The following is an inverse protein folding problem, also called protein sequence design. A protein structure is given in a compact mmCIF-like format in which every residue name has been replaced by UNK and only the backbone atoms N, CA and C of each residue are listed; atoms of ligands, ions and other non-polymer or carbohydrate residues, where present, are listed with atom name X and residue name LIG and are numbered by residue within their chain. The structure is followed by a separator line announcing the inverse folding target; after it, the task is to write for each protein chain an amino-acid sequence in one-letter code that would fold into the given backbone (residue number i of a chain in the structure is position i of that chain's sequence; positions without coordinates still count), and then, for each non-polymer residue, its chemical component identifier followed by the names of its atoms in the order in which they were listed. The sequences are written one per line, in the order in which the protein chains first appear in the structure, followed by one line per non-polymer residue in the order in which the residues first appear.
data_IF_666460733133
#
_entry.id   IF_666460733133
#
_cell.length_a   1.000
_cell.length_b   1.000
_cell.length_c   1.000
_cell.angle_alpha   90.00
_cell.angle_beta   90.00
_cell.angle_gamma   90.00
#
_symmetry.space_group_name_H-M   'P 1'
#
loop_
_entity.id
_entity.type
_entity.pdbx_description
1 polymer ?
#
# COMPACT_ATOMS: atom_id res chain seq x y z
N UNK A 1 -70.74 7.90 -40.03
CA UNK A 1 -71.65 7.47 -40.78
C UNK A 1 -72.58 7.14 -39.59
N UNK A 2 -73.80 7.80 -39.81
CA UNK A 2 -74.91 7.41 -39.35
C UNK A 2 -75.48 7.64 -37.86
N UNK A 3 -75.67 8.39 -37.08
CA UNK A 3 -77.19 9.35 -36.67
C UNK A 3 -77.74 8.80 -36.06
N UNK A 4 -78.11 9.37 -34.71
CA UNK A 4 -79.17 10.35 -34.59
C UNK A 4 -80.78 9.59 -34.15
N UNK A 5 -81.31 10.54 -33.32
CA UNK A 5 -82.76 10.22 -33.04
C UNK A 5 -83.03 9.24 -31.92
N UNK A 6 -83.75 9.77 -30.98
CA UNK A 6 -85.18 10.00 -30.60
C UNK A 6 -85.22 10.70 -29.32
N UNK A 7 -85.33 11.90 -28.45
CA UNK A 7 -86.40 13.19 -28.40
C UNK A 7 -87.97 12.15 -28.58
N UNK A 8 -88.11 12.86 -27.43
CA UNK A 8 -89.42 13.04 -26.96
C UNK A 8 -90.88 12.28 -26.51
N UNK A 9 -91.06 11.54 -25.15
CA UNK A 9 -92.07 11.52 -24.34
C UNK A 9 -92.44 11.89 -22.99
N UNK A 10 -92.58 12.89 -22.65
CA UNK A 10 -93.42 13.06 -20.79
C UNK A 10 -93.18 14.43 -21.08
N UNK A 11 -94.48 15.27 -21.57
CA UNK A 11 -95.23 16.23 -21.34
C UNK A 11 -96.44 16.07 -21.26
N UNK A 12 -97.42 15.27 -20.42
CA UNK A 12 -98.37 15.92 -19.95
C UNK A 12 -99.05 14.80 -18.10
N UNK A 13 -98.54 15.17 -17.44
CA UNK A 13 -99.60 14.62 -16.03
C UNK A 13 -98.84 15.84 -15.19
N UNK A 14 -99.09 16.98 -14.94
CA UNK A 14 -99.56 17.91 -13.85
C UNK A 14 -100.49 19.00 -13.90
N UNK A 15 -101.23 18.91 -13.11
CA UNK A 15 -102.08 20.13 -12.49
C UNK A 15 -103.16 18.93 -11.96
N UNK A 16 -102.85 18.44 -10.94
CA UNK A 16 -104.33 18.47 -9.64
C UNK A 16 -103.39 18.35 -8.27
N UNK A 17 -102.28 18.19 -7.85
CA UNK A 17 -101.88 18.18 -6.83
C UNK A 17 -101.00 19.11 -6.01
N UNK A 18 -101.92 20.27 -5.93
CA UNK A 18 -100.97 21.42 -4.92
C UNK A 18 -101.86 22.30 -4.46
N UNK A 19 -102.74 21.72 -3.70
CA UNK A 19 -103.55 22.64 -2.72
C UNK A 19 -103.41 22.09 -1.47
N UNK A 20 -102.94 21.21 -0.94
CA UNK A 20 -102.86 20.50 0.79
C UNK A 20 -101.70 20.12 1.09
N UNK A 21 -100.34 21.13 0.28
CA UNK A 21 -99.42 20.87 0.64
C UNK A 21 -98.33 22.18 1.19
N UNK A 22 -98.81 23.20 1.40
CA UNK A 22 -98.46 24.15 1.56
C UNK A 22 -99.36 24.33 3.38
N UNK A 23 -100.20 24.04 3.92
CA UNK A 23 -100.47 24.34 5.21
C UNK A 23 -99.43 23.49 6.08
N UNK A 24 -98.95 21.88 5.67
CA UNK A 24 -98.12 21.22 6.35
C UNK A 24 -96.77 21.35 6.43
N UNK A 25 -96.58 21.99 5.84
CA UNK A 25 -94.78 22.39 5.61
C UNK A 25 -94.52 23.54 6.38
N UNK A 26 -95.50 24.72 6.66
CA UNK A 26 -95.28 25.95 7.51
C UNK A 26 -94.80 25.28 9.00
N UNK A 27 -95.78 24.02 9.57
CA UNK A 27 -96.02 23.99 11.26
C UNK A 27 -94.36 23.04 11.63
N UNK A 28 -93.99 21.99 10.26
CA UNK A 28 -92.98 21.34 10.28
C UNK A 28 -92.01 22.10 10.28
N UNK A 29 -91.58 23.13 9.76
CA UNK A 29 -90.58 24.51 9.66
C UNK A 29 -90.09 24.99 11.37
N UNK A 30 -91.46 25.44 11.93
CA UNK A 30 -91.24 25.95 12.97
C UNK A 30 -90.80 25.17 14.04
N UNK A 31 -91.24 24.30 14.00
CA UNK A 31 -90.58 23.04 15.04
C UNK A 31 -89.47 22.64 14.84
N UNK A 32 -88.91 22.78 13.77
CA UNK A 32 -87.60 22.18 13.64
C UNK A 32 -86.97 23.31 14.22
N UNK A 33 -87.21 24.87 13.46
CA UNK A 33 -86.66 26.12 14.34
C UNK A 33 -85.98 26.22 15.95
N UNK A 34 -87.09 25.72 16.47
CA UNK A 34 -87.23 25.68 17.86
C UNK A 34 -86.30 24.58 18.38
N UNK A 35 -86.17 23.93 17.88
CA UNK A 35 -85.54 22.59 18.18
C UNK A 35 -84.03 23.11 17.93
N UNK A 36 -83.58 23.80 17.10
CA UNK A 36 -82.12 24.60 16.60
C UNK A 36 -82.11 25.34 17.40
N UNK A 37 -82.81 26.20 18.09
CA UNK A 37 -82.26 27.56 18.59
C UNK A 37 -82.22 26.59 20.44
N UNK A 38 -82.94 25.67 20.77
CA UNK A 38 -82.69 25.24 22.06
C UNK A 38 -81.17 23.98 22.46
N UNK A 39 -81.01 23.77 20.72
CA UNK A 39 -79.58 22.72 21.11
C UNK A 39 -78.54 23.25 20.52
N UNK A 40 -78.89 25.05 20.02
CA UNK A 40 -77.50 25.45 20.31
C UNK A 40 -76.75 26.29 21.16
N UNK A 41 -77.81 26.17 22.52
CA UNK A 41 -76.57 26.63 23.86
C UNK A 41 -76.21 25.29 24.77
N UNK A 42 -76.66 24.29 24.33
CA UNK A 42 -75.76 23.20 24.93
C UNK A 42 -74.98 22.18 24.37
N UNK A 43 -73.92 22.77 23.17
CA UNK A 43 -72.79 22.98 22.71
C UNK A 43 -72.01 24.14 22.80
N UNK A 44 -71.56 24.56 23.72
CA UNK A 44 -70.28 25.51 23.94
C UNK A 44 -69.75 24.58 24.91
N UNK A 45 -68.62 23.15 23.40
CA UNK A 45 -67.47 23.23 24.20
C UNK A 45 -66.56 24.10 24.12
N UNK A 46 -66.35 24.80 24.99
CA UNK A 46 -64.82 25.28 25.03
C UNK A 46 -64.07 24.49 24.68
N UNK A 47 -63.21 25.41 23.18
CA UNK A 47 -62.25 24.61 22.34
C UNK A 47 -61.21 24.31 23.99
N UNK A 48 -61.12 23.14 24.28
CA UNK A 48 -59.91 21.91 24.73
C UNK A 48 -58.48 22.87 23.88
N UNK A 49 -58.19 23.56 24.00
CA UNK A 49 -56.83 23.62 23.34
C UNK A 49 -56.05 22.61 23.40
N UNK A 50 -55.75 21.58 22.88
CA UNK A 50 -55.10 20.75 22.84
C UNK A 50 -54.08 20.90 23.16
N UNK A 51 -53.35 20.99 24.69
CA UNK A 51 -51.96 21.29 25.06
C UNK A 51 -50.66 20.55 24.13
N UNK A 52 -50.14 21.20 23.31
CA UNK A 52 -49.27 20.57 22.24
C UNK A 52 -48.54 19.87 22.67
N UNK A 53 -47.92 18.58 22.25
CA UNK A 53 -47.66 17.37 22.60
C UNK A 53 -46.13 17.82 22.68
N UNK A 54 -45.44 16.91 24.11
CA UNK A 54 -44.40 18.18 24.30
C UNK A 54 -43.00 17.74 23.82
N UNK A 55 -42.47 18.52 23.32
CA UNK A 55 -41.90 18.26 22.27
C UNK A 55 -40.50 17.31 22.84
N UNK A 56 -40.85 16.49 21.30
CA UNK A 56 -39.84 14.92 21.46
C UNK A 56 -38.28 14.98 22.15
N UNK A 57 -38.31 14.06 23.24
CA UNK A 57 -36.63 13.72 23.76
C UNK A 57 -36.32 13.01 22.54
N UNK A 58 -34.85 13.75 22.62
CA UNK A 58 -33.79 12.98 21.88
C UNK A 58 -32.07 13.31 22.62
N UNK A 59 -31.24 12.32 22.36
CA UNK A 59 -30.05 12.25 22.56
C UNK A 59 -29.06 13.25 21.93
N UNK A 60 -28.07 13.77 22.77
CA UNK A 60 -27.68 14.76 21.90
C UNK A 60 -26.38 14.51 22.39
N UNK A 61 -24.89 14.47 21.92
CA UNK A 61 -23.54 14.70 22.06
C UNK A 61 -22.57 15.87 21.75
N UNK A 62 -21.92 16.30 22.14
CA UNK A 62 -20.86 17.12 21.53
C UNK A 62 -19.52 16.31 20.55
N UNK A 63 -19.08 16.94 19.65
CA UNK A 63 -18.03 16.22 18.61
C UNK A 63 -17.35 15.73 19.55
N UNK A 64 -16.51 14.78 19.29
CA UNK A 64 -15.13 14.25 20.33
C UNK A 64 -13.74 14.69 19.54
N UNK A 65 -13.19 16.27 20.16
CA UNK A 65 -11.97 16.69 19.38
C UNK A 65 -11.19 15.29 19.77
N UNK A 66 -10.29 14.96 18.43
CA UNK A 66 -9.18 14.18 19.18
C UNK A 66 -8.21 14.43 17.81
N UNK A 67 -6.59 14.14 18.32
CA UNK A 67 -5.77 13.76 17.29
C UNK A 67 -5.42 12.77 16.26
N UNK A 68 -5.93 12.73 15.15
CA UNK A 68 -5.86 11.56 14.63
C UNK A 68 -5.08 11.38 13.14
N UNK A 69 -4.58 10.67 13.00
CA UNK A 69 -3.55 10.12 11.66
C UNK A 69 -4.40 9.68 10.78
N UNK A 70 -4.19 10.61 9.48
CA UNK A 70 -5.07 9.96 8.21
C UNK A 70 -3.97 8.82 7.43
N UNK A 71 -4.95 7.85 7.11
CA UNK A 71 -3.76 6.66 6.43
C UNK A 71 -4.47 6.39 4.77
N UNK A 72 -3.65 6.59 3.88
CA UNK A 72 -4.09 6.14 2.41
C UNK A 72 -3.82 4.33 2.31
N UNK A 73 -4.50 3.66 2.13
CA UNK A 73 -4.31 2.59 1.71
C UNK A 73 -3.86 2.14 0.93
N UNK A 74 -2.75 0.97 0.46
CA UNK A 74 -1.91 0.25 -0.51
C UNK A 74 -2.29 -1.11 -0.30
N UNK A 75 -2.07 -1.54 -1.79
CA UNK A 75 -1.62 -3.26 -1.93
C UNK A 75 -0.33 -3.34 -2.47
N UNK A 76 0.38 -4.33 -2.18
CA UNK A 76 1.44 -4.47 -2.63
C UNK A 76 2.30 -5.76 -2.06
N UNK A 77 3.52 -5.78 -2.31
CA UNK A 77 4.19 -6.99 -2.42
C UNK A 77 5.46 -7.09 -1.98
N UNK A 78 5.79 -7.69 -1.05
CA UNK A 78 7.77 -7.97 -0.76
C UNK A 78 8.16 -8.39 -1.60
N UNK A 79 9.84 -7.59 -1.69
CA UNK A 79 10.44 -8.12 -2.87
C UNK A 79 12.30 -7.54 -2.47
N UNK A 80 12.72 -8.43 -2.31
CA UNK A 80 14.40 -8.05 -1.90
C UNK A 80 15.03 -7.13 -2.23
N UNK A 81 15.29 -6.83 -0.81
CA UNK A 81 16.30 -5.48 -1.42
C UNK A 81 17.62 -5.47 -2.20
N UNK A 82 18.33 -7.05 -2.30
CA UNK A 82 19.48 -6.99 -3.04
C UNK A 82 19.03 -8.55 -3.81
N UNK A 83 18.97 -8.54 -5.26
CA UNK A 83 19.27 -9.63 -5.64
C UNK A 83 20.09 -10.40 -6.32
N UNK A 84 21.11 -10.71 -6.36
CA UNK A 84 22.39 -11.30 -6.71
C UNK A 84 22.09 -12.66 -7.33
N UNK A 85 22.66 -12.93 -8.68
CA UNK A 85 22.35 -13.99 -9.40
C UNK A 85 24.13 -14.63 -10.02
N UNK A 86 24.63 -16.16 -8.61
CA UNK A 86 25.69 -16.19 -8.91
C UNK A 86 25.94 -17.06 -9.73
N UNK A 87 27.03 -16.43 -10.45
CA UNK A 87 27.74 -17.22 -12.27
C UNK A 87 28.86 -17.41 -11.54
N UNK A 88 29.33 -18.43 -11.96
CA UNK A 88 31.13 -18.78 -12.59
C UNK A 88 31.83 -17.57 -13.03
N UNK A 89 33.17 -17.26 -12.94
CA UNK A 89 33.82 -16.35 -14.03
C UNK A 89 34.27 -17.06 -14.72
N UNK A 90 34.90 -18.55 -14.44
CA UNK A 90 36.30 -19.78 -15.08
C UNK A 90 34.76 -20.86 -15.14
N UNK A 91 35.42 -21.27 -16.69
CA UNK A 91 34.60 -22.61 -16.78
C UNK A 91 35.54 -23.70 -16.22
N UNK A 92 34.52 -24.84 -15.84
CA UNK A 92 35.53 -25.97 -15.08
C UNK A 92 33.88 -27.26 -14.77
N UNK A 93 34.80 -27.98 -14.27
CA UNK A 93 33.73 -29.04 -13.53
C UNK A 93 33.67 -28.56 -11.61
N UNK A 94 32.46 -28.79 -11.38
CA UNK A 94 32.21 -28.26 -9.87
C UNK A 94 32.67 -29.53 -9.17
N UNK A 95 33.50 -29.11 -8.03
CA UNK A 95 34.19 -30.52 -7.22
C UNK A 95 33.46 -29.97 -5.66
N UNK A 96 33.14 -28.90 -5.20
CA UNK A 96 32.12 -28.96 -4.18
C UNK A 96 31.00 -27.93 -4.04
N UNK A 97 30.17 -28.15 -3.14
CA UNK A 97 29.24 -27.68 -2.62
C UNK A 97 28.77 -27.22 -0.87
N UNK A 98 29.12 -25.61 -0.83
CA UNK A 98 29.22 -25.95 1.12
C UNK A 98 28.10 -24.68 1.58
N UNK A 99 26.96 -24.88 1.28
CA UNK A 99 25.59 -24.30 1.61
C UNK A 99 24.89 -25.19 1.50
N UNK A 100 23.07 -25.11 2.32
CA UNK A 100 22.36 -26.13 1.90
C UNK A 100 21.44 -24.95 1.60
N UNK A 101 20.38 -25.70 0.63
CA UNK A 101 19.41 -25.07 -0.19
C UNK A 101 18.41 -23.95 0.68
N UNK A 102 18.47 -22.90 0.47
CA UNK A 102 17.25 -21.95 1.57
C UNK A 102 18.17 -21.84 3.07
N UNK A 103 19.50 -21.62 3.13
CA UNK A 103 20.60 -21.67 4.27
C UNK A 103 20.85 -19.49 3.97
N UNK A 104 21.01 -19.16 5.09
CA UNK A 104 21.51 -18.09 5.54
C UNK A 104 23.03 -17.65 4.89
N UNK A 105 23.29 -16.98 4.02
CA UNK A 105 24.84 -17.27 3.35
C UNK A 105 25.03 -15.55 4.20
N UNK A 106 26.50 -15.86 4.50
CA UNK A 106 27.42 -14.30 4.76
C UNK A 106 28.30 -14.14 3.35
N UNK A 107 28.13 -12.88 3.64
CA UNK A 107 29.09 -11.90 2.23
C UNK A 107 30.13 -12.85 2.62
N UNK A 108 30.92 -13.15 0.99
CA UNK A 108 32.40 -13.75 1.29
C UNK A 108 32.27 -15.12 1.97
N UNK A 109 31.24 -15.74 2.35
CA UNK A 109 31.17 -17.03 2.28
C UNK A 109 31.33 -18.48 0.98
N UNK A 110 32.50 -19.00 1.15
CA UNK A 110 32.17 -19.91 0.48
C UNK A 110 31.01 -20.91 -0.17
N UNK A 111 30.63 -20.81 -1.21
CA UNK A 111 29.44 -21.32 -2.03
C UNK A 111 29.86 -22.82 -3.03
N UNK A 112 30.62 -22.73 -4.22
CA UNK A 112 30.99 -23.77 -4.66
C UNK A 112 32.57 -23.09 -4.99
N UNK A 113 33.09 -24.79 -5.32
CA UNK A 113 34.19 -24.93 -5.80
C UNK A 113 34.16 -25.20 -6.89
N UNK A 114 34.97 -24.76 -7.91
CA UNK A 114 35.43 -25.18 -9.12
C UNK A 114 36.80 -25.84 -9.33
N UNK A 115 37.12 -26.94 -10.23
CA UNK A 115 38.07 -27.65 -10.31
C UNK A 115 39.62 -26.79 -10.50
N UNK A 116 40.32 -26.18 -9.26
CA UNK A 116 41.72 -25.37 -9.32
C UNK A 116 42.62 -25.88 -10.07
N UNK A 117 42.88 -27.30 -10.00
CA UNK A 117 43.92 -28.04 -10.71
C UNK A 117 44.72 -27.17 -12.24
N UNK A 118 43.78 -27.06 -13.10
CA UNK A 118 44.51 -26.37 -14.21
C UNK A 118 45.00 -24.88 -14.45
N UNK A 119 44.06 -24.06 -13.25
CA UNK A 119 44.23 -23.12 -13.20
C UNK A 119 45.71 -22.68 -12.65
N UNK A 120 45.59 -23.77 -11.64
CA UNK A 120 46.97 -23.55 -10.70
C UNK A 120 48.05 -24.34 -11.11
N UNK A 121 47.89 -25.24 -12.28
CA UNK A 121 48.96 -25.38 -13.38
C UNK A 121 49.41 -24.17 -14.09
N UNK A 122 48.19 -23.76 -14.57
CA UNK A 122 49.01 -21.97 -15.57
C UNK A 122 49.12 -21.04 -14.55
N UNK A 123 49.08 -21.03 -13.36
CA UNK A 123 49.62 -20.17 -12.45
C UNK A 123 51.32 -20.39 -12.50
N UNK A 124 51.32 -21.54 -12.01
CA UNK A 124 52.67 -22.24 -12.13
C UNK A 124 53.32 -21.87 -13.10
N UNK A 125 52.95 -22.04 -14.49
CA UNK A 125 53.70 -21.93 -15.85
C UNK A 125 53.79 -19.92 -15.48
N UNK A 126 53.17 -18.98 -15.05
CA UNK A 126 53.49 -17.95 -15.23
C UNK A 126 54.15 -17.52 -14.64
N UNK A 127 54.27 -18.21 -13.40
CA UNK A 127 55.70 -17.68 -12.28
C UNK A 127 56.91 -18.23 -12.48
N UNK A 128 57.03 -18.99 -13.38
CA UNK A 128 58.50 -19.39 -14.14
C UNK A 128 58.54 -18.87 -15.07
N UNK A 129 57.66 -17.85 -15.60
CA UNK A 129 58.36 -17.25 -17.05
C UNK A 129 58.82 -15.78 -16.16
N UNK A 130 58.02 -15.68 -15.54
CA UNK A 130 58.28 -14.24 -14.31
C UNK A 130 59.39 -14.70 -13.97
N UNK A 131 60.22 -15.51 -13.05
CA UNK A 131 61.29 -16.10 -12.74
C UNK A 131 61.91 -15.96 -13.78
N UNK A 132 62.45 -16.14 -15.07
CA UNK A 132 63.06 -16.42 -16.13
C UNK A 132 63.57 -15.01 -16.34
N UNK A 133 62.09 -14.09 -16.52
CA UNK A 133 62.04 -12.49 -17.25
C UNK A 133 62.82 -11.82 -15.65
N UNK A 134 63.04 -12.42 -14.81
CA UNK A 134 64.01 -11.36 -13.55
C UNK A 134 65.38 -12.08 -13.35
N UNK A 135 65.78 -13.39 -13.87
CA UNK A 135 66.93 -13.19 -13.82
C UNK A 135 67.47 -13.06 -15.40
N UNK A 136 66.95 -12.41 -17.05
CA UNK A 136 67.57 -11.79 -17.87
C UNK A 136 67.92 -10.25 -17.14
N UNK A 137 66.61 -9.78 -16.21
CA UNK A 137 67.10 -8.39 -15.87
C UNK A 137 68.45 -8.41 -14.87
N UNK A 138 69.07 -9.68 -14.21
CA UNK A 138 69.98 -9.53 -13.59
C UNK A 138 71.33 -9.75 -14.41
N UNK A 139 71.47 -10.39 -15.63
CA UNK A 139 72.35 -10.47 -16.32
C UNK A 139 72.32 -9.53 -17.29
N UNK A 140 71.31 -8.53 -17.28
CA UNK A 140 71.52 -7.39 -17.92
C UNK A 140 72.13 -6.06 -17.19
N UNK A 141 71.48 -6.24 -15.68
CA UNK A 141 71.93 -5.22 -14.64
C UNK A 141 74.00 -5.69 -14.44
N UNK A 142 74.12 -6.82 -14.33
CA UNK A 142 75.40 -7.22 -14.19
C UNK A 142 76.32 -6.86 -15.13
N UNK A 143 75.77 -7.03 -16.86
CA UNK A 143 76.59 -6.75 -17.98
C UNK A 143 76.90 -5.37 -18.21
N UNK A 144 75.56 -4.30 -17.67
CA UNK A 144 76.01 -2.76 -17.36
C UNK A 144 76.70 -2.45 -16.53
N UNK A 145 76.75 -3.18 -15.12
CA UNK A 145 77.72 -2.65 -14.52
C UNK A 145 78.93 -3.05 -15.04
N UNK A 146 79.08 -4.36 -15.44
CA UNK A 146 80.66 -4.71 -15.62
C UNK A 146 81.24 -3.26 -16.76
N UNK A 147 80.61 -3.53 -17.78
CA UNK A 147 80.85 -2.37 -19.15
C UNK A 147 80.71 -1.06 -18.63
N UNK A 148 80.15 -0.18 -17.42
CA UNK A 148 80.07 1.15 -16.92
C UNK A 148 81.58 1.28 -16.17
N UNK A 149 82.43 0.16 -15.13
CA UNK A 149 83.42 0.53 -14.49
C UNK A 149 84.66 0.36 -15.71
N UNK A 150 84.70 -0.59 -16.98
CA UNK A 150 85.25 -0.11 -18.03
C UNK A 150 85.46 0.85 -18.59
N UNK A 151 84.84 1.88 -18.97
CA UNK A 151 84.76 3.25 -19.46
C UNK A 151 86.04 3.68 -19.36
N UNK A 152 86.00 3.73 -18.28
CA UNK A 152 87.17 5.10 -17.00
C UNK A 152 88.62 3.96 -18.11
N UNK A 153 88.77 3.03 -18.49
CA UNK A 153 90.24 2.93 -19.11
C UNK A 153 89.97 2.44 -20.95
N UNK A 154 88.66 3.23 -21.34
CA UNK A 154 88.78 3.29 -22.36
C UNK A 154 88.44 2.50 -23.60
N UNK A 155 88.44 1.39 -22.54
CA UNK A 155 87.65 -0.69 -23.27
C UNK A 155 86.38 -0.64 -23.71
N UNK A 156 85.26 0.32 -23.31
CA UNK A 156 84.08 0.19 -23.98
C UNK A 156 83.91 1.57 -24.66
N UNK A 157 82.84 1.65 -25.54
CA UNK A 157 82.10 2.15 -26.42
C UNK A 157 81.39 3.24 -25.92
N UNK A 158 80.65 4.40 -25.68
CA UNK A 158 79.22 5.15 -25.41
C UNK A 158 77.97 4.45 -26.04
N UNK A 159 77.89 3.99 -27.02
CA UNK A 159 77.17 3.51 -28.04
C UNK A 159 76.81 1.88 -27.50
N UNK A 160 77.74 1.24 -26.95
CA UNK A 160 77.76 -0.18 -26.29
C UNK A 160 77.41 0.50 -24.96
N UNK A 161 77.43 1.33 -24.06
CA UNK A 161 76.72 1.60 -22.92
C UNK A 161 75.19 1.55 -23.21
N UNK A 162 75.16 2.67 -24.34
CA UNK A 162 73.90 3.02 -24.41
C UNK A 162 72.66 1.66 -25.15
N UNK A 163 73.27 0.84 -25.62
CA UNK A 163 72.54 -0.52 -25.96
C UNK A 163 72.44 -1.39 -24.56
N UNK A 164 73.37 -0.99 -24.12
CA UNK A 164 73.07 -2.06 -22.45
C UNK A 164 72.20 -1.58 -22.02
N UNK A 165 72.00 -0.39 -21.63
CA UNK A 165 71.08 0.44 -20.95
C UNK A 165 69.59 0.19 -21.62
N UNK A 166 69.57 -0.09 -22.89
CA UNK A 166 68.39 -0.34 -23.67
C UNK A 166 68.03 -1.88 -23.82
N UNK A 167 69.26 -2.52 -23.40
CA UNK A 167 68.78 -4.12 -23.05
C UNK A 167 68.24 -4.16 -21.62
N UNK A 168 68.67 -3.52 -20.91
CA UNK A 168 68.29 -3.22 -18.88
C UNK A 168 66.56 -3.24 -19.45
N UNK A 169 66.87 -1.97 -20.22
CA UNK A 169 65.11 -1.60 -19.88
C UNK A 169 64.08 -2.34 -20.76
N UNK A 170 64.81 -3.30 -21.63
CA UNK A 170 63.80 -4.11 -22.21
C UNK A 170 63.63 -5.34 -21.22
N UNK A 171 64.73 -5.58 -20.51
CA UNK A 171 64.46 -6.84 -19.59
C UNK A 171 63.66 -6.66 -18.32
N UNK A 172 63.77 -5.37 -17.96
CA UNK A 172 62.83 -4.91 -16.76
C UNK A 172 61.39 -4.28 -17.29
N UNK A 173 61.33 -4.12 -18.87
CA UNK A 173 59.78 -3.96 -19.28
C UNK A 173 59.08 -5.59 -19.63
N UNK A 174 60.02 -6.76 -19.74
CA UNK A 174 59.61 -7.94 -20.01
C UNK A 174 59.06 -8.72 -18.45
N UNK A 175 60.13 -7.90 -17.35
CA UNK A 175 59.43 -8.39 -15.75
C UNK A 175 57.65 -7.88 -15.88
N UNK A 176 57.59 -6.86 -16.14
CA UNK A 176 56.44 -5.91 -15.81
C UNK A 176 55.26 -7.07 -16.49
N UNK A 177 55.52 -6.94 -18.11
CA UNK A 177 54.63 -7.90 -18.62
C UNK A 177 54.33 -9.37 -18.04
N UNK A 178 55.09 -10.13 -17.37
CA UNK A 178 55.31 -11.62 -17.09
C UNK A 178 54.47 -11.24 -15.18
N UNK A 179 54.64 -10.21 -14.73
CA UNK A 179 54.19 -10.06 -13.61
C UNK A 179 52.66 -9.78 -13.79
N UNK A 180 52.37 -8.82 -14.84
CA UNK A 180 51.10 -9.05 -15.29
C UNK A 180 50.61 -10.22 -15.48
N UNK A 181 50.76 -10.95 -16.14
CA UNK A 181 50.38 -12.50 -16.37
C UNK A 181 50.46 -13.42 -15.67
N UNK A 182 51.07 -12.89 -14.45
CA UNK A 182 50.55 -13.97 -12.99
C UNK A 182 49.56 -13.37 -12.31
N UNK A 183 49.50 -12.33 -12.05
CA UNK A 183 48.42 -11.95 -11.92
C UNK A 183 47.12 -11.93 -12.61
N UNK A 184 47.29 -11.76 -13.62
CA UNK A 184 45.73 -12.48 -14.39
C UNK A 184 45.67 -14.09 -13.85
N UNK A 185 46.82 -14.92 -13.71
CA UNK A 185 46.38 -16.17 -13.49
C UNK A 185 45.70 -16.51 -12.32
N UNK A 186 46.50 -15.79 -11.54
CA UNK A 186 46.22 -15.78 -9.78
C UNK A 186 45.07 -15.44 -9.33
N UNK A 187 44.31 -14.39 -10.56
CA UNK A 187 42.58 -13.99 -10.05
C UNK A 187 41.97 -15.46 -10.97
N UNK A 188 42.26 -16.15 -12.10
CA UNK A 188 41.82 -17.26 -12.56
C UNK A 188 41.62 -18.20 -11.50
N UNK A 189 42.59 -18.55 -10.35
CA UNK A 189 42.77 -19.70 -8.93
C UNK A 189 41.35 -19.18 -8.44
N UNK A 190 41.65 -17.65 -8.01
CA UNK A 190 40.50 -17.19 -7.03
C UNK A 190 39.06 -17.29 -7.40
N UNK A 191 39.05 -17.27 -8.73
CA UNK A 191 37.51 -17.18 -9.21
C UNK A 191 37.17 -18.76 -9.44
N UNK A 192 38.06 -19.62 -9.08
CA UNK A 192 37.25 -21.35 -8.62
C UNK A 192 36.60 -21.43 -7.58
N UNK A 193 37.08 -20.55 -6.55
CA UNK A 193 36.47 -20.42 -5.31
C UNK A 193 34.99 -19.09 -5.48
N UNK A 194 33.87 -19.88 -5.61
CA UNK A 194 32.47 -18.63 -5.92
C UNK A 194 31.97 -18.95 -4.90
N UNK A 195 32.06 -17.60 -4.48
CA UNK A 195 31.86 -16.89 -2.73
C UNK A 195 30.51 -15.75 -3.08
N UNK A 196 29.87 -15.78 -1.91
CA UNK A 196 28.48 -14.68 -2.19
C UNK A 196 28.96 -12.95 -1.60
N UNK A 197 28.42 -12.50 -2.58
CA UNK A 197 28.97 -11.37 -3.06
C UNK A 197 27.55 -10.30 -1.64
N UNK A 198 26.96 -11.09 -1.17
CA UNK A 198 25.88 -10.93 -0.35
C UNK A 198 25.38 -11.70 0.80
N UNK A 199 25.45 -10.79 1.78
CA UNK A 199 24.40 -11.42 2.95
C UNK A 199 23.17 -11.80 2.79
N UNK A 200 22.40 -13.02 2.74
CA UNK A 200 21.02 -13.14 2.29
C UNK A 200 20.76 -14.42 2.57
N UNK A 201 19.73 -14.95 2.09
CA UNK A 201 19.16 -16.08 1.61
C UNK A 201 19.53 -16.71 0.07
N UNK A 202 19.94 -18.02 0.52
CA UNK A 202 20.15 -18.38 -0.64
C UNK A 202 19.03 -19.49 -1.40
N UNK A 203 18.99 -19.30 -2.67
CA UNK A 203 18.01 -20.13 -3.20
C UNK A 203 18.08 -21.50 -3.39
N UNK A 204 17.10 -22.44 -4.19
CA UNK A 204 18.02 -23.94 -4.71
C UNK A 204 19.36 -24.09 -5.41
N UNK A 205 20.36 -24.84 -5.43
CA UNK A 205 21.35 -24.87 -6.58
C UNK A 205 20.56 -26.02 -7.97
N UNK A 206 21.56 -24.98 -9.28
CA UNK A 206 21.23 -25.75 -10.25
C UNK A 206 22.43 -26.32 -10.96
N UNK A 207 23.03 -26.63 -9.94
CA UNK A 207 23.81 -27.35 -10.57
C UNK A 207 24.80 -28.27 -9.75
N UNK A 208 25.02 -29.43 -9.71
CA UNK A 208 25.31 -30.41 -8.96
C UNK A 208 26.82 -30.94 -8.93
N UNK A 209 27.41 -31.15 -8.02
CA UNK A 209 28.74 -31.80 -7.77
C UNK A 209 29.35 -32.77 -8.92
N UNK A 210 30.30 -32.68 -9.91
CA UNK A 210 30.97 -33.05 -11.34
C UNK A 210 29.74 -32.67 -12.82
N UNK A 211 29.07 -31.53 -12.13
CA UNK A 211 28.35 -30.83 -13.47
C UNK A 211 29.95 -29.86 -14.07
N UNK A 212 29.97 -29.89 -14.85
CA UNK A 212 30.49 -28.70 -16.09
C UNK A 212 29.88 -27.63 -16.26
N UNK A 213 30.49 -26.46 -15.59
CA UNK A 213 30.27 -25.33 -16.04
C UNK A 213 30.77 -24.15 -16.51
N UNK A 214 30.17 -23.37 -17.41
CA UNK A 214 30.78 -22.14 -18.14
C UNK A 214 30.68 -21.02 -17.36
N UNK A 215 31.51 -20.55 -17.61
CA UNK A 215 32.04 -19.35 -16.76
C UNK A 215 32.15 -17.91 -18.16
N UNK A 216 32.41 -16.80 -18.03
CA UNK A 216 32.67 -15.57 -18.63
C UNK A 216 31.81 -14.38 -18.40
N UNK A 217 30.65 -13.98 -19.68
CA UNK A 217 30.05 -12.87 -19.67
C UNK A 217 28.90 -13.44 -18.94
N UNK A 218 27.96 -12.46 -18.34
CA UNK A 218 26.85 -12.92 -18.03
C UNK A 218 25.57 -13.73 -19.00
N UNK A 219 25.74 -13.04 -19.78
CA UNK A 219 24.67 -14.26 -20.82
C UNK A 219 24.94 -15.08 -20.85
N UNK A 220 26.23 -15.83 -21.35
CA UNK A 220 26.90 -17.41 -21.23
C UNK A 220 27.01 -18.15 -20.31
N UNK A 221 27.47 -17.13 -19.13
CA UNK A 221 27.76 -18.28 -17.46
C UNK A 221 26.51 -19.13 -17.09
N UNK A 222 26.87 -20.23 -16.71
CA UNK A 222 25.78 -20.59 -16.32
C UNK A 222 25.28 -20.40 -14.76
N UNK A 223 23.67 -20.00 -14.81
CA UNK A 223 23.41 -19.65 -13.53
C UNK A 223 23.26 -21.28 -12.67
N UNK A 224 23.64 -20.37 -11.41
CA UNK A 224 24.36 -21.67 -10.27
C UNK A 224 23.58 -21.70 -8.84
N UNK A 225 22.58 -20.44 -8.93
CA UNK A 225 21.80 -20.31 -7.43
C UNK A 225 21.72 -18.72 -7.77
N UNK A 226 20.63 -17.95 -6.99
CA UNK A 226 20.42 -16.99 -6.72
C UNK A 226 20.33 -15.91 -4.87
N UNK A 227 21.02 -15.41 -4.76
CA UNK A 227 21.24 -14.52 -3.41
C UNK A 227 20.06 -13.70 -3.21
N UNK A 228 19.47 -13.51 -2.36
CA UNK A 228 18.18 -13.03 -1.47
C UNK A 228 19.08 -12.16 -0.45
N UNK A 229 19.22 -10.50 -0.34
CA UNK A 229 18.92 -10.02 0.97
C UNK A 229 17.61 -9.91 0.95
N UNK A 230 17.20 -10.37 2.37
CA UNK A 230 16.12 -10.20 3.23
C UNK A 230 15.92 -9.26 4.40
N UNK A 231 16.77 -8.34 4.54
CA UNK A 231 17.11 -7.56 5.92
C UNK A 231 18.06 -6.48 5.65
N UNK A 232 17.66 -5.56 5.36
CA UNK A 232 16.06 -5.14 5.31
C UNK A 232 15.56 -5.52 3.94
N UNK A 233 13.95 -5.61 4.07
CA UNK A 233 13.19 -6.32 2.87
C UNK A 233 12.59 -5.12 1.97
N UNK A 234 12.41 -5.18 1.08
CA UNK A 234 11.50 -4.07 0.17
C UNK A 234 10.32 -4.31 0.63
N UNK A 235 9.07 -3.15 0.37
CA UNK A 235 7.50 -3.89 -0.06
C UNK A 235 7.22 -2.28 -0.79
N UNK A 236 6.90 -3.31 -2.43
CA UNK A 236 6.94 -2.46 -3.64
C UNK A 236 4.98 -2.36 -3.75
N UNK A 237 4.89 -0.83 -3.83
CA UNK A 237 3.28 -0.85 -4.33
C UNK A 237 3.08 0.18 -5.10
N UNK A 238 2.12 0.39 -5.71
CA UNK A 238 1.02 0.99 -6.77
C UNK A 238 0.18 1.92 -6.45
N UNK A 239 0.56 3.61 -6.38
CA UNK A 239 -0.57 4.40 -6.39
C UNK A 239 -0.76 4.97 -6.68
N UNK A 240 -2.40 5.29 -7.31
CA UNK A 240 -3.20 6.22 -7.79
C UNK A 240 -2.28 7.50 -7.96
N UNK A 241 -2.18 7.90 -9.21
CA UNK A 241 -2.01 10.15 -9.79
C UNK A 241 -2.57 10.63 -8.40
N UNK A 242 -4.02 10.20 -8.17
CA UNK A 242 -4.76 11.49 -7.40
C UNK A 242 -3.73 11.29 -5.65
N UNK A 243 -3.98 10.03 -5.37
CA UNK A 243 -3.19 9.75 -3.72
C UNK A 243 -1.86 10.94 -3.92
N UNK A 244 -0.84 10.64 -4.93
CA UNK A 244 0.13 11.22 -5.01
C UNK A 244 0.47 12.71 -5.02
N UNK A 245 -0.60 13.21 -6.18
CA UNK A 245 -0.67 13.97 -6.10
C UNK A 245 -1.45 15.25 -4.66
N UNK A 246 -1.78 14.13 -4.19
CA UNK A 246 -2.13 14.67 -2.84
C UNK A 246 -1.70 14.78 -1.33
N UNK A 247 -0.69 13.30 -1.75
CA UNK A 247 1.02 13.35 -1.11
C UNK A 247 1.61 14.46 -1.24
N UNK A 248 2.13 14.89 -2.29
CA UNK A 248 2.93 16.14 -3.24
C UNK A 248 2.19 17.50 -2.60
N UNK A 249 1.26 17.68 -2.61
CA UNK A 249 0.75 18.90 -2.01
C UNK A 249 0.31 19.35 -0.63
N UNK A 250 -0.08 18.21 0.36
CA UNK A 250 0.36 17.93 1.69
C UNK A 250 1.50 18.41 2.54
N UNK A 251 2.84 18.73 1.64
CA UNK A 251 4.08 18.89 2.11
C UNK A 251 4.80 17.62 2.90
N UNK A 252 6.18 17.33 3.10
CA UNK A 252 6.81 16.44 3.96
C UNK A 252 6.65 16.05 5.40
N UNK A 253 5.98 16.92 6.03
CA UNK A 253 5.65 16.46 7.61
C UNK A 253 5.09 14.81 7.60
N UNK A 254 5.76 14.15 8.21
CA UNK A 254 5.15 12.40 8.45
C UNK A 254 4.73 11.77 7.79
N UNK A 255 5.09 11.77 6.20
CA UNK A 255 4.76 11.23 5.30
C UNK A 255 5.13 9.48 4.96
N UNK A 256 6.60 9.35 5.66
CA UNK A 256 7.24 8.17 5.38
C UNK A 256 6.86 6.81 6.27
N UNK A 257 6.24 6.83 7.39
CA UNK A 257 5.59 6.06 7.54
C UNK A 257 4.89 5.22 6.97
N UNK A 258 4.80 4.04 7.35
CA UNK A 258 4.06 2.69 6.59
C UNK A 258 3.81 1.38 7.90
N UNK A 259 2.69 1.04 7.76
CA UNK A 259 2.46 -0.13 8.59
C UNK A 259 1.98 -0.67 7.55
N UNK A 260 2.41 -2.46 7.42
CA UNK A 260 2.27 -3.25 6.58
C UNK A 260 1.20 -4.38 7.44
N UNK A 261 -0.12 -4.99 6.79
CA UNK A 261 -0.95 -6.10 7.00
C UNK A 261 -0.58 -7.33 6.35
N UNK A 262 -0.30 -8.60 6.79
CA UNK A 262 -0.39 -9.77 5.90
C UNK A 262 -1.46 -10.68 6.35
N UNK A 263 -2.26 -11.43 5.31
CA UNK A 263 -3.34 -12.02 4.86
C UNK A 263 -3.63 -12.42 6.20
N UNK A 264 -2.98 -13.04 6.95
CA UNK A 264 -3.00 -14.03 8.08
C UNK A 264 -3.63 -13.09 9.26
N UNK A 265 -3.06 -11.68 9.40
CA UNK A 265 -2.94 -11.01 10.31
C UNK A 265 -4.27 -9.76 10.54
N UNK A 266 -4.72 -9.66 11.88
CA UNK A 266 -5.86 -8.98 12.07
C UNK A 266 -5.16 -7.50 12.14
N UNK A 267 -4.63 -7.30 12.03
CA UNK A 267 -3.70 -5.82 12.31
C UNK A 267 -2.28 -5.41 11.84
N UNK A 268 -2.00 -4.35 11.50
CA UNK A 268 -0.54 -3.74 10.99
C UNK A 268 0.23 -3.79 11.96
N UNK A 269 1.14 -4.99 11.92
CA UNK A 269 2.17 -5.08 12.54
C UNK A 269 3.71 -4.66 12.32
N UNK A 270 3.76 -4.84 10.74
CA UNK A 270 5.29 -4.60 10.59
C UNK A 270 5.31 -3.10 10.22
N UNK A 271 6.26 -2.50 10.29
CA UNK A 271 6.22 -1.23 10.48
C UNK A 271 7.74 -0.46 9.40
N UNK A 272 7.34 -0.10 8.65
CA UNK A 272 8.50 1.04 7.88
C UNK A 272 8.45 1.99 7.73
N UNK A 273 9.11 2.32 6.51
CA UNK A 273 8.88 3.78 6.27
C UNK A 273 9.20 3.55 4.35
N UNK A 274 8.77 5.20 3.89
CA UNK A 274 8.79 5.03 2.19
C UNK A 274 10.66 5.27 2.15
N UNK A 275 11.04 4.35 1.19
CA UNK A 275 12.53 4.66 0.86
C UNK A 275 12.33 5.27 -0.62
N UNK A 276 11.62 5.12 -1.32
CA UNK A 276 11.81 5.36 -3.14
C UNK A 276 9.95 5.54 -3.48
N UNK A 277 9.94 6.73 -4.41
CA UNK A 277 8.53 6.75 -5.03
C UNK A 277 9.06 7.02 -6.76
N UNK A 278 8.93 6.48 -7.31
CA UNK A 278 9.20 6.44 -8.93
C UNK A 278 9.15 7.95 -9.57
N UNK A 279 9.89 7.96 -10.38
CA UNK A 279 9.90 9.79 -11.34
C UNK A 279 9.18 9.57 -12.20
N UNK A 280 8.15 8.49 -12.73
CA UNK A 280 7.19 8.21 -14.10
C UNK A 280 6.08 7.65 -13.38
N UNK A 281 5.04 8.14 -13.87
CA UNK A 281 3.55 7.72 -13.82
C UNK A 281 3.80 6.44 -14.90
N UNK A 282 2.84 5.19 -14.52
CA UNK A 282 2.67 4.43 -15.68
C UNK A 282 1.29 5.10 -16.19
N UNK A 283 1.24 5.56 -18.07
CA UNK A 283 0.66 6.38 -18.45
C UNK A 283 -0.31 4.85 -19.01
N UNK A 284 -0.05 3.71 -18.62
CA UNK A 284 -1.21 3.01 -19.14
C UNK A 284 -2.42 2.65 -17.99
N UNK A 285 -1.86 2.45 -16.96
CA UNK A 285 -2.36 2.04 -15.33
C UNK A 285 -3.12 3.67 -14.20
N UNK A 286 -2.10 4.48 -15.11
CA UNK A 286 -2.36 6.18 -13.84
C UNK A 286 -1.90 5.98 -12.40
N UNK A 287 -1.01 5.05 -12.66
CA UNK A 287 -0.43 4.64 -11.34
C UNK A 287 1.24 5.21 -11.11
N UNK A 288 1.73 5.16 -10.22
CA UNK A 288 3.37 5.70 -9.35
C UNK A 288 3.50 4.68 -8.99
N UNK A 289 4.89 3.93 -8.75
CA UNK A 289 5.54 2.74 -8.11
C UNK A 289 6.15 3.49 -6.92
N UNK A 290 5.29 2.76 -5.87
CA UNK A 290 6.45 3.52 -4.50
C UNK A 290 6.71 2.03 -3.99
N UNK A 291 7.56 2.39 -2.75
CA UNK A 291 8.18 1.04 -2.30
C UNK A 291 8.47 1.37 -0.69
N UNK A 292 8.83 1.19 0.26
CA UNK A 292 9.08 0.91 1.49
C UNK A 292 10.00 0.18 1.45
N UNK A 293 10.73 0.76 3.04
CA UNK A 293 11.83 -0.47 3.24
C UNK A 293 10.95 -0.76 4.93
N UNK A 294 11.53 -2.46 4.72
CA UNK A 294 11.20 -3.02 6.32
C UNK A 294 11.98 -3.94 6.50
N UNK A 295 12.20 -3.74 8.59
CA UNK A 295 12.93 -4.43 8.96
C UNK A 295 13.04 -5.78 9.26
N UNK A 296 13.58 -7.11 8.80
CA UNK A 296 13.31 -8.36 8.61
C UNK A 296 13.85 -9.05 9.43
N UNK A 297 14.65 -8.88 10.52
CA UNK A 297 15.47 -9.46 11.19
C UNK A 297 15.53 -11.11 11.76
N UNK A 298 14.30 -11.44 11.70
CA UNK A 298 14.01 -12.95 11.78
C UNK A 298 13.59 -13.49 10.02
N UNK A 299 13.87 -13.23 9.36
CA UNK A 299 13.63 -13.29 7.75
C UNK A 299 12.47 -14.21 7.74
N UNK A 300 11.53 -13.77 8.09
CA UNK A 300 9.87 -14.41 8.04
C UNK A 300 9.40 -13.32 6.81
N UNK A 301 9.68 -12.47 6.52
CA UNK A 301 9.40 -12.00 5.53
C UNK A 301 9.77 -12.42 4.23
N UNK A 302 8.78 -13.01 3.18
CA UNK A 302 9.66 -13.18 1.79
C UNK A 302 9.05 -13.00 0.19
N UNK A 303 9.87 -12.58 -0.12
CA UNK A 303 9.72 -12.31 -1.67
C UNK A 303 8.66 -12.62 -2.32
N UNK A 304 7.58 -11.75 -2.75
CA UNK A 304 6.30 -12.21 -3.47
C UNK A 304 5.17 -12.38 -2.64
N UNK A 305 5.34 -12.27 -0.67
CA UNK A 305 4.13 -12.40 0.06
C UNK A 305 3.02 -11.10 -0.28
N UNK A 306 2.47 -10.87 -0.35
CA UNK A 306 1.27 -9.97 -0.02
C UNK A 306 0.88 -9.38 0.78
N UNK A 307 0.72 -8.13 0.81
CA UNK A 307 0.04 -7.25 2.44
C UNK A 307 -0.55 -6.29 1.91
N UNK A 308 -1.38 -5.73 2.97
CA UNK A 308 -2.01 -4.87 2.87
C UNK A 308 -1.07 -3.51 3.47
N UNK A 309 -0.78 -2.12 2.77
CA UNK A 309 -0.21 -1.48 3.33
C UNK A 309 -0.82 -0.28 3.79
N UNK A 310 -0.85 0.33 4.92
CA UNK A 310 -1.61 2.04 5.33
C UNK A 310 -0.24 3.09 5.26
N UNK A 311 -0.23 4.03 4.31
CA UNK A 311 0.83 5.11 4.65
C UNK A 311 0.49 6.28 5.16
N UNK A 312 0.90 6.68 6.28
CA UNK A 312 0.55 7.91 6.52
C UNK A 312 0.45 8.99 6.11
N UNK A 313 -1.09 9.71 5.66
CA UNK A 313 -1.09 11.13 5.28
C UNK A 313 -1.43 12.03 5.61
N UNK A 314 -0.46 12.39 6.19
CA UNK A 314 -0.09 14.08 6.31
C UNK A 314 0.26 14.31 7.76
N UNK A 315 -0.13 15.55 8.53
CA UNK A 315 0.48 15.46 9.44
C UNK A 315 -1.04 14.86 10.88
N UNK A 316 -0.54 14.66 11.74
CA UNK A 316 -2.11 14.33 12.71
C UNK A 316 -2.34 15.82 13.39
N UNK A 317 -4.13 15.64 12.58
CA UNK A 317 -4.50 16.99 12.57
C UNK A 317 -5.62 16.63 13.88
N UNK A 318 -6.02 17.87 14.51
CA UNK A 318 -7.61 17.53 15.37
C UNK A 318 -8.49 18.02 14.12
N UNK A 319 -9.48 16.81 14.63
CA UNK A 319 -10.80 15.91 13.75
C UNK A 319 -11.74 16.08 14.83
N UNK A 320 -12.74 16.52 14.34
CA UNK A 320 -14.05 16.28 15.07
C UNK A 320 -14.86 14.94 14.50
N UNK A 321 -14.86 14.13 15.74
CA UNK A 321 -15.32 12.72 15.84
C UNK A 321 -17.01 12.54 16.12
N UNK A 322 -18.10 12.39 15.42
CA UNK A 322 -19.10 11.85 15.97
C UNK A 322 -19.82 10.27 15.73
N UNK A 323 -20.36 9.86 16.69
CA UNK A 323 -20.68 8.71 16.65
C UNK A 323 -21.53 8.52 14.88
N UNK A 324 -21.10 7.42 14.16
CA UNK A 324 -21.36 6.94 12.81
C UNK A 324 -23.01 6.87 12.56
N UNK A 325 -23.33 6.17 13.53
CA UNK A 325 -25.17 6.31 13.70
C UNK A 325 -25.57 7.67 13.74
N UNK A 326 -25.05 8.99 14.16
CA UNK A 326 -25.51 10.24 13.92
C UNK A 326 -25.53 10.30 12.85
N UNK A 327 -25.27 10.17 11.70
CA UNK A 327 -24.82 10.73 10.30
C UNK A 327 -26.17 10.01 9.47
N UNK A 328 -27.13 10.90 9.16
CA UNK A 328 -28.11 10.71 8.07
C UNK A 328 -27.43 10.51 6.77
N UNK A 329 -28.33 10.58 5.75
CA UNK A 329 -28.24 10.78 3.97
C UNK A 329 -29.67 11.55 3.87
N UNK A 330 -29.49 12.83 3.35
CA UNK A 330 -30.64 13.64 2.61
C UNK A 330 -29.85 13.72 1.26
N UNK A 331 -30.96 12.97 0.38
CA UNK A 331 -30.48 12.78 -0.98
C UNK A 331 -29.56 12.38 -1.20
N UNK A 332 -27.78 12.98 -2.05
CA UNK A 332 -27.22 12.98 -2.14
C UNK A 332 -26.18 13.13 -1.36
N UNK A 333 -26.72 13.83 -0.14
CA UNK A 333 -26.04 14.18 1.01
C UNK A 333 -25.40 13.89 2.45
N UNK A 334 -24.47 13.91 2.95
CA UNK A 334 -24.12 13.30 4.38
C UNK A 334 -24.53 14.38 4.87
N UNK A 335 -25.52 14.15 6.34
CA UNK A 335 -25.85 15.62 7.18
C UNK A 335 -26.04 14.53 8.69
N UNK A 336 -26.06 15.83 9.01
CA UNK A 336 -25.76 15.93 10.76
C UNK A 336 -27.31 16.60 11.47
N UNK A 337 -28.14 15.84 12.23
CA UNK A 337 -28.76 16.79 12.89
C UNK A 337 -28.27 17.41 14.20
N UNK A 338 -28.39 18.32 14.52
CA UNK A 338 -28.03 19.23 15.54
C UNK A 338 -28.97 20.06 16.06
N UNK A 339 -28.75 20.29 17.37
CA UNK A 339 -30.02 20.92 17.93
C UNK A 339 -29.40 22.59 18.67
N UNK A 340 -29.89 23.67 18.10
CA UNK A 340 -29.50 25.10 18.14
C UNK A 340 -29.53 25.30 19.61
N UNK A 341 -29.66 26.16 20.44
CA UNK A 341 -29.48 26.76 21.63
C UNK A 341 -30.64 27.02 21.99
N UNK A 342 -32.20 27.74 21.10
CA UNK A 342 -33.30 27.70 21.44
C UNK A 342 -33.67 26.01 21.31
N UNK A 343 -33.03 25.56 21.40
CA UNK A 343 -33.23 24.08 21.30
C UNK A 343 -34.46 23.63 19.53
N UNK A 344 -34.34 24.25 19.13
CA UNK A 344 -34.51 23.79 17.21
C UNK A 344 -33.61 23.24 16.91
N UNK A 345 -34.46 22.00 15.97
CA UNK A 345 -33.25 20.99 14.87
C UNK A 345 -33.34 21.60 13.95
N UNK A 346 -31.65 21.57 13.37
CA UNK A 346 -31.41 22.37 12.31
C UNK A 346 -30.65 21.03 11.70
N UNK A 347 -30.72 20.88 10.42
CA UNK A 347 -29.98 19.92 9.26
C UNK A 347 -28.46 20.77 8.47
N UNK A 348 -27.56 19.75 8.85
CA UNK A 348 -26.54 20.34 8.52
C UNK A 348 -24.92 19.93 7.56
N UNK A 349 -25.12 19.66 6.02
CA UNK A 349 -24.40 18.89 5.60
C UNK A 349 -23.17 18.76 5.64
N UNK A 350 -22.50 17.74 5.82
CA UNK A 350 -21.23 17.60 6.26
C UNK A 350 -20.07 16.62 5.24
N UNK A 351 -18.99 16.76 5.34
CA UNK A 351 -17.78 16.10 4.76
C UNK A 351 -17.22 15.28 5.55
N UNK A 352 -17.53 13.85 5.16
CA UNK A 352 -17.34 12.70 5.77
C UNK A 352 -15.50 12.49 6.16
N UNK A 353 -14.74 11.68 6.88
CA UNK A 353 -13.89 10.85 6.64
C UNK A 353 -13.85 9.69 7.10
N UNK A 354 -13.15 8.82 7.50
CA UNK A 354 -13.01 7.49 7.87
C UNK A 354 -13.66 7.25 9.16
N UNK A 355 -14.00 6.03 9.52
CA UNK A 355 -14.42 5.70 10.98
C UNK A 355 -13.29 5.53 11.66
N UNK A 356 -12.48 5.86 13.25
CA UNK A 356 -11.83 5.14 13.80
C UNK A 356 -12.56 4.58 15.53
N UNK A 357 -12.59 3.64 16.05
CA UNK A 357 -12.80 3.08 17.07
C UNK A 357 -14.62 3.10 17.00
N UNK A 358 -15.53 3.28 16.23
CA UNK A 358 -16.58 3.84 15.93
C UNK A 358 -17.13 5.02 15.31
N UNK A 359 -16.27 6.06 15.67
CA UNK A 359 -16.50 6.84 15.90
C UNK A 359 -16.19 8.01 14.16
N UNK A 360 -17.00 8.26 13.39
CA UNK A 360 -16.86 9.37 12.20
C UNK A 360 -16.00 10.13 12.40
N UNK A 361 -15.01 10.28 11.75
CA UNK A 361 -14.44 12.01 11.18
C UNK A 361 -15.47 12.72 10.68
N UNK A 362 -15.24 14.18 11.06
CA UNK A 362 -15.88 15.05 10.13
C UNK A 362 -14.94 16.18 9.41
N UNK A 363 -14.59 16.10 8.63
CA UNK A 363 -13.48 17.11 8.02
C UNK A 363 -14.19 18.67 7.60
N UNK A 364 -15.47 18.92 7.49
CA UNK A 364 -16.18 19.96 7.46
C UNK A 364 -17.52 19.66 7.88
N UNK A 365 -18.02 21.17 8.18
CA UNK A 365 -19.64 21.04 8.50
C UNK A 365 -20.17 20.92 10.15
N UNK A 366 -19.23 21.05 10.83
CA UNK A 366 -19.11 20.97 12.29
C UNK A 366 -18.50 21.86 13.19
N UNK A 367 -18.71 22.37 14.12
CA UNK A 367 -18.28 23.32 15.08
C UNK A 367 -18.25 22.41 16.58
N UNK A 368 -16.68 22.20 17.51
CA UNK A 368 -16.55 21.97 18.68
C UNK A 368 -17.87 21.90 19.23
N UNK A 369 -18.43 22.62 19.89
CA UNK A 369 -19.68 22.97 20.45
C UNK A 369 -21.03 22.90 20.09
N UNK A 370 -21.11 22.26 18.92
CA UNK A 370 -22.55 21.63 18.12
C UNK A 370 -22.97 20.58 18.83
N UNK A 371 -24.38 20.26 18.96
CA UNK A 371 -25.09 19.49 20.23
C UNK A 371 -25.45 18.46 18.65
N UNK A 372 -24.95 17.70 18.59
CA UNK A 372 -25.43 16.34 17.77
C UNK A 372 -26.49 15.59 17.86
N UNK A 373 -27.36 15.63 17.42
CA UNK A 373 -28.40 14.44 17.51
C UNK A 373 -28.00 12.86 17.45
N UNK A 374 -27.47 12.17 18.55
CA UNK A 374 -27.18 10.92 18.07
C UNK A 374 -28.38 9.68 18.38
N UNK A 375 -29.26 9.95 18.92
CA UNK A 375 -30.68 9.48 19.35
C UNK A 375 -31.95 9.79 19.27
N UNK A 376 -32.84 9.41 18.35
CA UNK A 376 -34.02 9.48 18.50
C UNK A 376 -34.28 10.77 17.33
N UNK A 377 -33.15 10.94 16.21
CA UNK A 377 -33.48 10.98 14.79
C UNK A 377 -34.76 10.91 14.22
N UNK A 378 -35.64 9.61 14.09
CA UNK A 378 -36.46 10.30 13.62
C UNK A 378 -37.42 10.92 14.10
N UNK A 379 -37.78 11.12 15.18
CA UNK A 379 -38.22 12.26 15.80
C UNK A 379 -37.73 13.96 16.19
N UNK A 380 -36.47 14.11 15.24
CA UNK A 380 -36.29 15.21 15.05
C UNK A 380 -36.81 15.66 13.95
N UNK A 381 -37.65 16.15 13.55
CA UNK A 381 -37.84 17.03 12.33
C UNK A 381 -37.53 18.52 12.44
N UNK A 382 -36.35 18.95 11.00
CA UNK A 382 -35.91 20.31 10.91
C UNK A 382 -36.39 21.62 11.08
N UNK A 383 -36.55 22.36 12.02
CA UNK A 383 -37.37 23.32 12.48
C UNK A 383 -38.25 22.51 13.32
N UNK A 384 -38.02 21.71 14.50
CA UNK A 384 -39.22 21.36 15.41
C UNK A 384 -38.16 21.67 16.49
N UNK A 385 -38.87 21.57 17.63
CA UNK A 385 -38.64 22.15 19.06
C UNK A 385 -38.57 20.62 19.53
N UNK A 386 -37.08 20.45 20.33
CA UNK A 386 -36.93 19.09 21.05
C UNK A 386 -37.12 19.21 22.25
N UNK A 387 -36.85 17.92 23.40
CA UNK A 387 -36.20 18.26 24.43
C UNK A 387 -34.79 17.40 24.79
N UNK A 388 -33.55 18.11 24.70
CA UNK A 388 -32.31 17.38 24.37
C UNK A 388 -31.80 16.83 25.70
N UNK A 389 -31.30 15.48 25.93
CA UNK A 389 -30.74 15.08 26.53
C UNK A 389 -29.36 14.91 26.14
N UNK A 390 -28.11 14.85 27.49
CA UNK A 390 -26.89 14.60 26.83
C UNK A 390 -26.31 13.78 27.37
N UNK A 391 -25.89 13.30 26.13
CA UNK A 391 -24.76 12.06 26.29
C UNK A 391 -23.40 12.66 25.92
N UNK A 392 -22.54 11.26 26.19
CA UNK A 392 -20.48 10.92 25.43
C UNK A 392 -20.92 10.91 24.52
N UNK A 393 -20.25 10.91 23.40
CA UNK A 393 -20.39 10.69 22.13
C UNK A 393 -19.73 9.06 22.13
N UNK A 394 -18.75 8.92 22.78
CA UNK A 394 -17.90 8.20 23.01
C UNK A 394 -18.39 6.56 23.77
N UNK A 395 -19.41 6.92 24.84
CA UNK A 395 -20.76 6.40 25.15
C UNK A 395 -21.08 5.28 24.34
N UNK A 396 -21.69 6.11 23.31
CA UNK A 396 -22.98 5.55 22.33
C UNK A 396 -21.95 4.96 21.72
N UNK A 397 -20.65 4.63 20.77
CA UNK A 397 -20.02 4.58 20.04
C UNK A 397 -19.47 3.22 20.36
N UNK A 398 -19.15 3.18 21.92
CA UNK A 398 -18.84 1.64 22.99
C UNK A 398 -20.31 1.14 22.76
N UNK A 399 -21.40 1.44 22.92
CA UNK A 399 -22.82 0.52 22.90
C UNK A 399 -22.89 -0.22 21.50
N UNK A 400 -22.44 0.81 20.67
CA UNK A 400 -23.09 0.08 18.84
C UNK A 400 -22.32 -1.11 18.81
N UNK A 401 -23.60 -2.18 18.36
CA UNK A 401 -22.83 -3.87 17.95
C UNK A 401 -21.73 -3.58 16.91
N UNK A 402 -20.55 -4.31 16.94
CA UNK A 402 -19.39 -4.21 15.89
C UNK A 402 -19.89 -5.12 15.35
N UNK A 403 -20.44 -4.45 13.77
CA UNK A 403 -20.85 -5.24 12.42
C UNK A 403 -19.36 -5.84 12.28
N UNK A 404 -18.85 -7.18 12.68
CA UNK A 404 -18.36 -7.82 12.04
C UNK A 404 -18.54 -8.12 10.48
N UNK A 405 -17.77 -7.32 9.26
CA UNK A 405 -17.91 -8.19 8.29
C UNK A 405 -18.46 -9.32 8.18
N UNK A 406 -18.99 -9.44 7.16
CA UNK A 406 -19.91 -10.85 7.14
C UNK A 406 -18.73 -11.76 6.65
N UNK A 407 -18.45 -12.89 7.17
CA UNK A 407 -17.52 -13.69 6.48
C UNK A 407 -17.87 -14.62 5.46
N UNK A 408 -17.53 -14.17 4.22
CA UNK A 408 -17.79 -15.02 3.43
C UNK A 408 -17.42 -16.05 3.33
N UNK A 409 -18.00 -17.06 3.12
CA UNK A 409 -18.02 -18.54 3.51
C UNK A 409 -16.74 -18.55 2.31
N UNK A 410 -15.71 -19.71 2.67
CA UNK A 410 -15.17 -20.33 2.13
C UNK A 410 -15.28 -21.03 0.89
N UNK A 411 -15.44 -20.66 -0.25
CA UNK A 411 -15.89 -21.15 -1.48
C UNK A 411 -14.58 -22.37 -1.59
N UNK A 412 -15.42 -23.59 -1.39
CA UNK A 412 -14.51 -24.53 -1.02
C UNK A 412 -14.39 -25.46 -2.81
N UNK A 413 -13.57 -25.12 -2.92
CA UNK A 413 -13.12 -25.94 -4.57
C UNK A 413 -13.46 -27.34 -4.05
N UNK A 414 -14.20 -27.94 -4.55
CA UNK A 414 -14.72 -29.53 -5.24
C UNK A 414 -13.22 -29.91 -6.17
N UNK A 415 -12.47 -30.43 -5.58
CA UNK A 415 -11.52 -30.98 -6.50
C UNK A 415 -12.01 -32.52 -6.96
N UNK A 416 -12.69 -32.43 -7.95
CA UNK A 416 -13.11 -33.43 -8.53
C UNK A 416 -12.10 -34.37 -9.30
N UNK A 417 -11.30 -35.74 -8.88
CA UNK A 417 -10.32 -36.41 -9.43
C UNK A 417 -11.40 -37.58 -9.81
N UNK A 418 -11.20 -37.71 -11.08
CA UNK A 418 -11.32 -38.96 -12.15
C UNK A 418 -10.43 -39.30 -12.49
N UNK A 419 -10.24 -40.88 -11.60
CA UNK A 419 -9.50 -41.66 -12.00
C UNK A 419 -10.24 -42.31 -13.21
N UNK A 420 -9.31 -42.13 -14.46
CA UNK A 420 -9.48 -42.92 -15.47
C UNK A 420 -8.41 -44.22 -15.84
N UNK A 421 -8.69 -45.31 -15.80
CA UNK A 421 -8.01 -46.83 -16.03
C UNK A 421 -7.78 -46.83 -17.18
#
# INVERSE_FOLDING_TARGET
MKMAAQSDFARAIDIVRHRHRRTAIGVALASVALIGLGASKLIAHDPVVAAAPPPPAVTVALPVTRQVDEWDDYIGRFAPSKSVEIRPRVSGALTGIFFRDGEIVKQGQLLFRIDPRPFAAALAEARAKEASARSSVQLAKSALARATRLIADDAVSAEEIDTLRANLRAAEAAVGATQAQVTARALDVEFTEVRSPITGRISDRRADIGNLVAGGEASSATLLTTVYALDPIYFSFDGSEALYLKARRDGDAAKDRVEIQLQDESGYRWKGRIDFSDNRLDPGAGTIRGRAIVANPGYFLTPGMFGNMRLASGATRAALLVPDTAIGTDQARKVVQIVGPDNIVSTRAVVLGPVIDGLRIVRSGLKPGDRVIVEGMQNATPGSPVTPRTATAVAIASAAPVQTPDSAAPIAAQATFSATR
#
